data_IF_185104672753
#
_entry.id   IF_185104672753
#
_cell.length_a   1.000
_cell.length_b   1.000
_cell.length_c   1.000
_cell.angle_alpha   90.00
_cell.angle_beta   90.00
_cell.angle_gamma   90.00
#
_symmetry.space_group_name_H-M   'P 1'
#
loop_
_entity.id
_entity.type
_entity.pdbx_description
1 polymer ?
#
# COMPACT_ATOMS: atom_id res chain seq x y z
N UNK A 1 -30.59 -3.18 0.16
CA UNK A 1 -29.28 -3.39 0.41
C UNK A 1 -29.29 -4.59 0.03
N UNK A 2 -28.63 -5.31 -0.03
CA UNK A 2 -27.84 -6.57 0.08
C UNK A 2 -26.45 -6.43 0.81
N UNK A 3 -26.72 -7.10 2.11
CA UNK A 3 -25.28 -7.58 2.78
C UNK A 3 -24.58 -8.41 2.42
N UNK A 4 -23.49 -8.84 1.93
CA UNK A 4 -22.86 -9.99 1.12
C UNK A 4 -21.02 -9.65 1.43
N UNK A 5 -20.74 -10.45 1.93
CA UNK A 5 -19.44 -10.94 2.86
C UNK A 5 -18.28 -11.24 1.42
N UNK A 6 -17.62 -9.96 1.07
CA UNK A 6 -16.16 -10.17 0.02
C UNK A 6 -15.05 -10.01 0.58
N UNK A 7 -14.19 -10.38 -0.18
CA UNK A 7 -12.71 -10.57 -0.04
C UNK A 7 -11.93 -8.82 -0.76
N UNK A 8 -11.08 -8.51 0.60
CA UNK A 8 -10.73 -7.39 -0.02
C UNK A 8 -9.57 -7.72 -0.97
N UNK A 9 -9.75 -6.64 -2.31
CA UNK A 9 -9.34 -6.54 -3.27
C UNK A 9 -9.47 -7.26 -4.41
N UNK A 10 -10.08 -6.49 -5.49
CA UNK A 10 -11.30 -6.40 -6.40
C UNK A 10 -10.38 -7.57 -7.57
N UNK A 11 -10.92 -8.48 -7.37
CA UNK A 11 -10.63 -9.56 -8.79
C UNK A 11 -11.61 -9.13 -10.16
N UNK A 12 -11.25 -8.57 -11.05
CA UNK A 12 -12.22 -8.13 -12.13
C UNK A 12 -12.85 -9.17 -12.32
N UNK A 13 -13.92 -8.98 -13.21
CA UNK A 13 -15.02 -10.27 -13.66
C UNK A 13 -14.50 -10.84 -14.94
N UNK A 14 -13.48 -9.91 -15.77
CA UNK A 14 -13.07 -10.35 -16.73
C UNK A 14 -11.59 -10.99 -16.90
N UNK A 15 -10.87 -11.48 -15.55
CA UNK A 15 -9.95 -11.67 -15.10
C UNK A 15 -9.90 -13.43 -15.26
N UNK A 16 -9.06 -13.95 -16.22
CA UNK A 16 -9.17 -15.33 -16.07
C UNK A 16 -7.46 -16.04 -16.05
N UNK A 17 -7.72 -17.06 -15.15
CA UNK A 17 -6.25 -17.98 -14.66
C UNK A 17 -5.77 -18.25 -15.91
N UNK A 18 -4.38 -17.72 -15.43
CA UNK A 18 -2.78 -18.25 -16.49
C UNK A 18 -2.41 -19.50 -15.97
N UNK A 19 -2.06 -19.53 -14.26
CA UNK A 19 -1.77 -20.64 -13.83
C UNK A 19 -2.99 -21.10 -12.03
N UNK A 20 -3.38 -22.25 -13.11
CA UNK A 20 -4.85 -22.56 -12.43
C UNK A 20 -4.06 -22.95 -11.03
N UNK A 21 -2.08 -23.55 -10.42
CA UNK A 21 -2.31 -24.47 -9.85
C UNK A 21 -1.95 -24.15 -8.15
N UNK A 22 -3.04 -24.12 -7.40
CA UNK A 22 -2.77 -23.53 -6.17
C UNK A 22 -1.30 -23.55 -4.99
N UNK A 23 -1.23 -22.72 -4.71
CA UNK A 23 0.48 -22.90 -4.03
C UNK A 23 0.34 -22.71 -2.70
N UNK A 24 0.73 -23.68 -1.91
CA UNK A 24 0.79 -23.93 -0.69
C UNK A 24 1.88 -22.74 0.08
N UNK A 25 1.08 -22.01 1.33
CA UNK A 25 2.26 -21.33 2.38
C UNK A 25 3.14 -22.07 2.35
N UNK A 26 4.88 -20.86 2.43
CA UNK A 26 5.91 -21.35 2.71
C UNK A 26 6.60 -22.53 3.77
N UNK A 27 5.41 -22.14 4.85
CA UNK A 27 5.18 -22.84 6.24
C UNK A 27 4.52 -24.31 5.68
N UNK A 28 3.97 -24.63 4.84
CA UNK A 28 3.31 -25.87 4.59
C UNK A 28 1.76 -26.09 4.82
N UNK A 29 1.83 -25.33 6.51
CA UNK A 29 0.60 -25.13 6.52
C UNK A 29 -0.10 -24.68 6.58
N UNK A 30 -1.47 -24.22 6.36
CA UNK A 30 -2.46 -23.41 5.56
C UNK A 30 -3.61 -23.31 4.65
N UNK A 31 -4.43 -22.74 4.34
CA UNK A 31 -5.43 -22.81 2.93
C UNK A 31 -4.12 -22.66 2.21
N UNK A 32 -4.48 -23.62 0.96
CA UNK A 32 -3.84 -23.05 -0.13
C UNK A 32 -4.36 -21.59 -1.21
N UNK A 33 -3.61 -20.89 -1.70
CA UNK A 33 -4.65 -19.55 -2.56
C UNK A 33 -3.51 -19.90 -3.66
N UNK A 34 -3.84 -18.53 -4.91
CA UNK A 34 -4.02 -17.85 -5.91
C UNK A 34 -2.62 -16.87 -6.17
N UNK A 35 -1.62 -17.07 -6.71
CA UNK A 35 -0.64 -16.24 -7.02
C UNK A 35 -1.12 -15.08 -7.58
N UNK A 36 -2.33 -15.60 -8.45
CA UNK A 36 -2.94 -14.73 -9.35
C UNK A 36 -4.16 -13.62 -8.58
N UNK A 37 -4.78 -14.28 -8.02
CA UNK A 37 -5.52 -13.98 -7.28
C UNK A 37 -4.54 -12.81 -6.60
N UNK A 38 -3.81 -12.65 -5.71
CA UNK A 38 -3.42 -12.06 -4.99
C UNK A 38 -2.49 -11.23 -5.30
N UNK A 39 -2.03 -11.23 -6.91
CA UNK A 39 -1.67 -10.27 -7.52
C UNK A 39 -2.51 -9.63 -8.35
N UNK A 40 -3.49 -9.56 -8.23
CA UNK A 40 -5.04 -8.41 -8.35
C UNK A 40 -5.21 -7.66 -7.08
N UNK A 41 -5.25 -8.70 -5.89
CA UNK A 41 -5.73 -7.83 -4.77
C UNK A 41 -4.92 -7.00 -4.38
N UNK A 42 -3.63 -7.13 -4.70
CA UNK A 42 -2.49 -6.00 -3.89
C UNK A 42 -2.16 -5.07 -4.87
N UNK A 43 -3.02 -5.13 -6.50
CA UNK A 43 -2.61 -3.51 -6.83
C UNK A 43 -3.89 -2.80 -6.99
N UNK A 44 -5.20 -4.07 -6.83
CA UNK A 44 -6.60 -3.55 -6.45
C UNK A 44 -7.66 -3.26 -5.55
N UNK A 45 -6.81 -3.42 -4.29
CA UNK A 45 -8.02 -3.14 -3.24
C UNK A 45 -7.96 -1.80 -3.21
N UNK A 46 -7.47 -0.42 -3.87
CA UNK A 46 -7.69 0.46 -3.99
C UNK A 46 -8.23 1.38 -5.13
N UNK A 47 -8.96 1.66 -5.27
CA UNK A 47 -9.39 2.63 -6.71
C UNK A 47 -8.84 4.18 -6.18
N UNK A 48 -8.58 5.31 -7.41
CA UNK A 48 -8.18 6.07 -7.11
C UNK A 48 -9.53 6.89 -8.05
N UNK A 49 -10.48 7.88 -7.33
CA UNK A 49 -11.03 8.84 -7.73
C UNK A 49 -10.91 9.32 -9.28
N UNK A 50 -9.72 9.77 -9.67
CA UNK A 50 -9.35 9.85 -10.87
C UNK A 50 -8.63 8.99 -11.71
N UNK A 51 -8.73 7.67 -11.78
CA UNK A 51 -8.72 6.67 -12.60
C UNK A 51 -10.32 6.16 -12.78
N UNK A 52 -11.70 6.45 -11.83
CA UNK A 52 -12.55 6.30 -12.09
C UNK A 52 -12.85 6.97 -13.19
N UNK A 53 -12.63 8.32 -13.36
CA UNK A 53 -13.14 9.43 -14.66
C UNK A 53 -12.91 8.58 -16.14
N UNK A 54 -11.95 7.79 -15.81
CA UNK A 54 -10.94 7.34 -17.17
C UNK A 54 -11.77 6.12 -18.22
N UNK A 55 -11.93 6.16 -19.09
CA UNK A 55 -12.42 5.49 -19.89
C UNK A 55 -11.89 3.64 -20.27
N UNK A 56 -10.53 3.92 -20.26
CA UNK A 56 -9.83 2.83 -20.30
C UNK A 56 -8.99 2.15 -18.93
N UNK A 57 -9.57 1.68 -18.46
CA UNK A 57 -9.46 1.32 -16.92
C UNK A 57 -9.95 0.02 -16.06
N UNK A 58 -9.44 -0.72 -15.33
CA UNK A 58 -10.26 -2.26 -14.79
C UNK A 58 -11.70 -1.59 -14.16
N UNK A 59 -11.74 -0.24 -13.31
CA UNK A 59 -12.73 0.06 -13.30
C UNK A 59 -14.74 0.65 -14.02
N UNK A 60 -14.16 0.45 -15.38
CA UNK A 60 -15.16 0.74 -16.34
C UNK A 60 -16.70 0.21 -16.14
N UNK A 61 -16.32 -1.29 -15.95
CA UNK A 61 -17.39 -2.10 -15.79
C UNK A 61 -17.51 -2.09 -14.35
N UNK A 62 -17.05 -2.18 -13.02
CA UNK A 62 -17.32 -2.27 -11.86
C UNK A 62 -17.94 -0.49 -11.18
N UNK A 63 -17.44 0.42 -11.76
CA UNK A 63 -18.22 1.92 -11.49
C UNK A 63 -19.54 1.89 -12.39
N UNK A 64 -20.18 1.15 -13.25
CA UNK A 64 -21.54 0.89 -14.41
C UNK A 64 -22.31 0.44 -13.66
N UNK A 65 -22.16 -0.96 -12.85
CA UNK A 65 -23.22 -1.77 -12.40
C UNK A 65 -22.63 -1.94 -10.91
N UNK A 66 -21.44 -2.35 -10.76
CA UNK A 66 -20.80 -3.13 -9.01
C UNK A 66 -20.57 -2.17 -8.03
N UNK A 67 -21.29 -0.94 -7.68
CA UNK A 67 -21.47 0.21 -6.70
C UNK A 67 -21.33 -0.62 -5.28
N UNK A 68 -20.79 -0.41 -4.01
CA UNK A 68 -21.07 -0.66 -2.97
C UNK A 68 -20.69 0.12 -1.56
N UNK A 69 -21.11 0.02 -0.58
CA UNK A 69 -20.99 1.25 0.50
C UNK A 69 -19.97 -0.30 1.25
N UNK A 70 -18.35 0.00 2.17
CA UNK A 70 -18.19 -0.99 2.80
C UNK A 70 -17.84 -0.19 4.57
N UNK A 71 -18.69 -0.76 5.37
CA UNK A 71 -18.58 -0.66 6.45
C UNK A 71 -17.21 -1.17 7.57
N UNK A 72 -16.60 0.19 7.85
CA UNK A 72 -15.78 -0.39 9.13
C UNK A 72 -15.74 0.17 10.47
N UNK A 73 -14.92 -0.17 11.61
CA UNK A 73 -14.91 0.79 12.75
C UNK A 73 -14.31 1.95 12.71
N UNK A 74 -13.06 1.87 11.55
CA UNK A 74 -12.23 2.49 11.71
C UNK A 74 -11.29 1.91 10.76
N UNK A 75 -10.08 3.05 10.37
CA UNK A 75 -8.89 2.31 9.91
C UNK A 75 -7.55 2.47 9.64
N UNK A 76 -6.34 1.68 9.41
CA UNK A 76 -5.23 2.34 9.58
C UNK A 76 -4.68 3.32 9.37
N UNK A 77 -3.69 4.04 9.07
CA UNK A 77 -2.32 5.03 8.09
C UNK A 77 -1.80 5.24 9.21
N UNK A 78 -0.20 5.10 8.22
CA UNK A 78 0.85 5.12 8.71
C UNK A 78 1.41 6.94 8.31
N UNK A 79 1.49 7.61 9.45
CA UNK A 79 2.33 9.11 9.11
C UNK A 79 3.97 8.83 9.16
N UNK A 80 4.41 8.98 8.13
CA UNK A 80 6.06 9.04 7.37
C UNK A 80 6.60 9.84 7.92
N UNK A 81 7.87 9.83 9.15
CA UNK A 81 8.60 11.13 9.39
C UNK A 81 9.60 11.75 8.33
N UNK A 82 10.66 12.50 8.58
CA UNK A 82 11.63 12.59 7.26
C UNK A 82 12.42 11.61 7.68
N UNK A 83 13.19 10.75 8.18
CA UNK A 83 14.14 9.92 8.40
C UNK A 83 13.08 8.00 7.87
N UNK A 84 12.04 8.31 7.81
CA UNK A 84 11.34 7.09 6.82
C UNK A 84 10.76 6.05 7.93
N UNK A 85 10.63 6.69 8.94
CA UNK A 85 10.00 6.51 10.53
C UNK A 85 8.70 6.25 10.20
N UNK A 86 7.86 5.45 10.82
CA UNK A 86 6.23 4.84 10.52
C UNK A 86 5.57 4.70 11.51
N UNK A 87 5.10 5.61 12.05
CA UNK A 87 3.87 5.77 13.15
C UNK A 87 2.29 5.28 12.97
N UNK A 88 1.72 4.21 12.99
CA UNK A 88 0.64 3.84 12.87
C UNK A 88 -0.44 4.50 13.67
N UNK A 89 -1.45 5.83 12.93
CA UNK A 89 -2.70 6.20 13.49
C UNK A 89 -4.43 5.51 13.53
N UNK A 90 -4.69 4.75 14.24
CA UNK A 90 -6.09 4.52 13.90
C UNK A 90 -6.74 6.14 14.02
N UNK A 91 -7.58 5.65 12.42
CA UNK A 91 -8.43 6.90 12.73
C UNK A 91 -9.85 6.38 12.52
N UNK A 92 -11.06 6.79 13.13
CA UNK A 92 -12.26 6.15 13.57
C UNK A 92 -13.35 7.38 13.88
N UNK A 93 -14.74 6.82 13.74
CA UNK A 93 -15.57 8.01 14.97
C UNK A 93 -15.61 7.25 16.12
N UNK A 94 -16.41 7.93 17.01
CA UNK A 94 -16.53 7.59 18.63
C UNK A 94 -17.32 6.27 18.96
N UNK A 95 -18.48 6.52 18.20
CA UNK A 95 -19.41 5.68 18.53
C UNK A 95 -20.22 5.19 16.93
N UNK A 96 -20.15 5.27 15.75
CA UNK A 96 -20.74 5.03 14.50
C UNK A 96 -19.40 4.46 13.77
N UNK A 97 -20.37 3.94 12.22
CA UNK A 97 -19.62 2.93 11.70
C UNK A 97 -19.12 3.96 10.57
N UNK A 98 -18.27 4.06 9.94
CA UNK A 98 -17.52 4.67 8.74
C UNK A 98 -18.37 4.07 7.75
N UNK A 99 -18.65 4.50 6.59
CA UNK A 99 -19.10 3.47 5.39
C UNK A 99 -18.11 4.03 4.02
N UNK A 100 -16.66 3.89 3.29
CA UNK A 100 -16.49 3.91 2.61
C UNK A 100 -17.27 3.25 1.17
N UNK A 101 -16.83 4.42 0.59
CA UNK A 101 -17.30 4.11 -1.27
C UNK A 101 -16.65 3.05 -1.51
N UNK A 102 -17.04 1.74 -2.33
CA UNK A 102 -16.55 0.73 -2.47
C UNK A 102 -16.82 0.61 -4.57
N UNK A 103 -16.50 -0.63 -4.76
CA UNK A 103 -16.63 -1.17 -6.02
C UNK A 103 -16.38 -2.44 -5.67
N UNK A 104 -17.43 -3.50 -6.50
CA UNK A 104 -17.20 -4.69 -6.51
C UNK A 104 -17.34 -5.98 -7.74
N UNK A 105 -16.77 -6.95 -7.38
CA UNK A 105 -16.50 -7.87 -8.42
C UNK A 105 -17.23 -9.31 -8.08
N UNK A 106 -17.80 -10.07 -9.31
CA UNK A 106 -18.20 -11.65 -9.10
C UNK A 106 -17.76 -12.07 -10.07
N UNK A 107 -16.13 -12.77 -9.71
CA UNK A 107 -15.66 -13.28 -10.72
C UNK A 107 -16.02 -14.93 -11.29
N UNK A 108 -16.65 -15.20 -11.94
CA UNK A 108 -16.48 -16.66 -12.04
C UNK A 108 -16.16 -17.28 -12.95
N UNK A 109 -14.08 -16.90 -13.04
CA UNK A 109 -13.80 -17.79 -13.36
C UNK A 109 -12.50 -18.21 -12.78
N UNK A 110 -12.36 -17.61 -11.45
CA UNK A 110 -12.13 -17.65 -9.70
C UNK A 110 -12.76 -18.43 -9.09
N UNK A 111 -12.05 -19.58 -8.08
CA UNK A 111 -12.63 -19.04 -6.57
C UNK A 111 -11.28 -18.79 -5.91
N UNK A 112 -11.62 -18.82 -3.99
CA UNK A 112 -10.52 -18.75 -3.26
C UNK A 112 -8.76 -19.63 -3.58
N UNK A 113 -9.15 -20.89 -4.47
CA UNK A 113 -8.22 -21.57 -4.09
C UNK A 113 -7.70 -22.33 -5.59
N UNK A 114 -8.47 -22.46 -6.65
CA UNK A 114 -9.04 -23.13 -7.84
C UNK A 114 -9.71 -22.45 -8.81
N UNK A 115 -9.69 -22.89 -10.24
CA UNK A 115 -10.75 -23.17 -10.82
C UNK A 115 -11.89 -23.92 -10.85
N UNK A 116 -13.40 -22.46 -11.15
CA UNK A 116 -14.37 -23.38 -11.00
C UNK A 116 -14.93 -23.36 -12.28
N UNK A 117 -15.41 -25.03 -12.34
CA UNK A 117 -15.92 -25.19 -13.43
C UNK A 117 -17.77 -24.82 -13.78
N UNK A 118 -17.50 -24.35 -15.11
CA UNK A 118 -18.58 -23.95 -15.80
C UNK A 118 -19.83 -22.98 -14.61
N UNK A 119 -19.29 -21.83 -14.01
CA UNK A 119 -20.15 -20.51 -13.46
C UNK A 119 -20.69 -21.02 -12.04
N UNK A 120 -20.52 -22.19 -11.43
CA UNK A 120 -21.28 -22.58 -10.35
C UNK A 120 -20.84 -22.15 -8.94
N UNK A 121 -19.80 -21.30 -9.16
CA UNK A 121 -19.40 -20.40 -7.69
C UNK A 121 -18.63 -18.93 -8.58
N UNK A 122 -18.51 -18.41 -7.32
CA UNK A 122 -17.95 -17.20 -7.74
C UNK A 122 -17.09 -16.49 -7.11
N UNK A 123 -15.97 -16.04 -6.88
CA UNK A 123 -15.40 -14.98 -6.22
C UNK A 123 -15.63 -13.94 -6.05
N UNK A 124 -15.98 -13.14 -4.87
CA UNK A 124 -16.84 -11.87 -4.36
C UNK A 124 -15.59 -11.07 -3.60
N UNK A 125 -15.12 -10.14 -4.72
CA UNK A 125 -14.28 -9.03 -4.46
C UNK A 125 -14.66 -7.74 -4.19
N UNK A 126 -13.80 -6.89 -3.72
CA UNK A 126 -13.62 -5.11 -4.11
C UNK A 126 -12.86 -4.11 -3.69
N UNK A 127 -13.19 -3.15 -4.08
CA UNK A 127 -11.54 -2.15 -4.06
C UNK A 127 -13.00 -1.34 -2.84
N UNK A 128 -11.45 -0.13 -2.44
CA UNK A 128 -12.25 0.96 -1.84
C UNK A 128 -12.01 2.31 -2.44
N UNK A 129 -13.29 2.80 -3.32
CA UNK A 129 -12.99 4.54 -3.48
C UNK A 129 -11.81 5.74 -2.18
N UNK A 130 -10.67 5.65 -3.01
CA UNK A 130 -9.97 6.71 -2.64
C UNK A 130 -9.72 8.18 -3.09
N UNK A 131 -9.30 8.89 -2.22
CA UNK A 131 -9.44 10.76 -2.83
C UNK A 131 -8.01 11.42 -2.32
N UNK A 132 -7.86 12.43 -3.38
CA UNK A 132 -6.65 13.05 -2.33
C UNK A 132 -6.89 13.42 -1.13
N UNK A 133 -5.70 13.51 -0.09
CA UNK A 133 -6.15 14.06 0.92
C UNK A 133 -6.19 15.32 1.33
N UNK A 134 -6.07 16.57 0.10
CA UNK A 134 -6.11 17.76 -0.13
C UNK A 134 -7.72 17.81 0.00
N UNK A 135 -7.95 19.04 1.02
CA UNK A 135 -9.35 19.54 0.95
C UNK A 135 -9.38 20.76 2.20
N UNK A 136 -10.43 21.45 2.46
CA UNK A 136 -10.83 23.03 2.95
C UNK A 136 -11.00 21.98 4.63
N UNK A 137 -10.36 22.36 5.63
CA UNK A 137 -10.48 22.46 7.03
C UNK A 137 -10.41 20.52 7.24
N UNK A 138 -11.02 20.44 8.06
CA UNK A 138 -10.45 18.57 8.37
C UNK A 138 -10.46 18.13 7.51
N UNK A 139 -11.31 18.26 6.73
CA UNK A 139 -11.09 17.46 5.31
C UNK A 139 -9.40 17.57 4.45
N UNK A 140 -8.56 18.24 4.65
CA UNK A 140 -6.93 18.35 4.70
C UNK A 140 -6.51 17.13 5.70
N UNK A 141 -6.22 16.23 4.94
CA UNK A 141 -5.45 15.11 5.64
C UNK A 141 -3.94 14.99 5.82
N UNK A 142 -3.89 15.62 4.55
CA UNK A 142 -2.55 15.63 4.11
C UNK A 142 -1.18 15.88 4.95
N UNK A 143 -1.14 16.10 6.28
CA UNK A 143 -0.54 15.67 7.31
C UNK A 143 0.00 14.42 7.61
N UNK A 144 -1.16 13.37 7.27
CA UNK A 144 -1.10 11.88 7.80
C UNK A 144 -0.77 10.91 6.88
N UNK A 145 -1.57 11.40 5.40
CA UNK A 145 -1.13 10.61 4.11
C UNK A 145 -1.52 11.69 2.74
N UNK A 146 -0.81 11.47 1.70
CA UNK A 146 -1.34 11.66 0.80
C UNK A 146 -2.51 11.48 -0.15
N UNK A 147 -3.47 10.24 0.31
CA UNK A 147 -4.53 9.59 0.19
C UNK A 147 -5.34 9.09 0.81
N UNK A 148 -6.48 9.18 1.37
CA UNK A 148 -7.87 8.86 2.03
C UNK A 148 -9.20 8.52 1.19
N UNK A 149 -9.50 7.44 2.02
CA UNK A 149 -10.63 6.88 2.06
C UNK A 149 -11.67 7.75 1.63
N UNK A 150 -12.65 7.42 0.68
CA UNK A 150 -13.88 8.23 0.75
C UNK A 150 -15.08 7.96 1.13
N UNK A 151 -15.50 8.51 2.03
CA UNK A 151 -16.83 8.19 3.00
C UNK A 151 -17.86 8.50 2.25
N UNK A 152 -19.38 7.95 2.45
CA UNK A 152 -20.50 8.42 2.19
C UNK A 152 -21.13 8.13 3.28
N UNK A 153 -22.21 9.22 4.05
CA UNK A 153 -22.88 8.85 5.04
C UNK A 153 -24.10 8.41 4.87
N UNK A 154 -24.33 7.50 5.75
CA UNK A 154 -25.75 6.74 5.15
C UNK A 154 -27.00 7.91 5.35
N UNK A 155 -28.01 7.44 4.35
CA UNK A 155 -29.00 8.12 3.67
C UNK A 155 -28.67 9.38 3.07
N UNK A 156 -27.31 9.98 2.45
CA UNK A 156 -27.21 11.24 2.45
C UNK A 156 -27.52 11.44 0.55
N UNK A 157 -27.48 11.92 0.24
CA UNK A 157 -27.79 12.55 -1.42
C UNK A 157 -27.05 11.87 -2.37
N UNK A 158 -25.79 11.87 -1.81
CA UNK A 158 -24.38 11.24 -2.12
C UNK A 158 -24.12 9.79 -2.50
N UNK A 159 -24.84 9.14 -0.73
CA UNK A 159 -24.69 7.40 -0.65
C UNK A 159 -25.68 7.36 -1.58
N UNK A 160 -27.18 7.91 -1.83
CA UNK A 160 -28.42 7.02 -2.49
C UNK A 160 -28.30 7.27 -4.11
N UNK A 161 -27.13 8.32 -4.84
CA UNK A 161 -26.56 8.58 -5.61
C UNK A 161 -26.02 7.39 -6.29
N UNK A 162 -24.89 6.97 -5.35
CA UNK A 162 -23.89 6.03 -5.40
C UNK A 162 -24.20 4.55 -5.22
N UNK A 163 -25.44 4.19 -4.90
CA UNK A 163 -25.79 3.10 -4.56
C UNK A 163 -27.18 2.51 -5.34
N UNK A 164 -27.80 3.74 -6.22
CA UNK A 164 -28.71 3.53 -7.39
C UNK A 164 -28.39 2.87 -8.30
N UNK A 165 -29.48 1.52 -8.16
CA UNK A 165 -29.04 0.08 -9.62
C UNK A 165 -29.22 1.10 -10.81
N UNK A 166 -30.35 2.04 -10.79
CA UNK A 166 -30.95 2.50 -11.92
C UNK A 166 -30.25 3.79 -12.79
N UNK A 167 -28.54 4.16 -11.73
CA UNK A 167 -28.42 5.20 -12.32
C UNK A 167 -27.42 4.85 -12.83
N UNK A 168 -27.13 5.64 -14.20
CA UNK A 168 -25.83 5.42 -15.18
C UNK A 168 -24.69 6.02 -14.66
N UNK A 169 -23.86 5.70 -15.48
CA UNK A 169 -22.14 6.14 -15.04
C UNK A 169 -22.17 7.54 -15.68
N UNK A 170 -22.22 8.78 -14.92
CA UNK A 170 -22.18 9.92 -15.22
C UNK A 170 -21.32 11.00 -14.29
N UNK A 171 -21.00 11.87 -14.64
CA UNK A 171 -20.23 13.09 -13.86
C UNK A 171 -20.97 13.25 -12.26
N UNK A 172 -22.15 12.93 -12.25
CA UNK A 172 -22.91 13.46 -11.12
C UNK A 172 -21.95 12.10 -9.93
N UNK A 173 -22.53 10.62 -10.41
CA UNK A 173 -22.04 9.46 -9.74
C UNK A 173 -20.33 9.69 -9.09
N UNK A 174 -19.84 10.46 -9.68
CA UNK A 174 -18.32 10.89 -9.91
C UNK A 174 -18.55 11.84 -8.40
N UNK A 175 -19.19 12.80 -8.43
CA UNK A 175 -19.65 14.12 -7.77
C UNK A 175 -19.55 13.70 -6.53
N UNK A 176 -20.74 12.68 -6.21
CA UNK A 176 -21.19 11.85 -5.00
C UNK A 176 -19.80 11.35 -3.97
N UNK A 177 -18.23 11.09 -4.81
CA UNK A 177 -17.23 10.90 -4.35
C UNK A 177 -16.12 12.21 -4.03
N UNK A 178 -17.06 12.96 -2.92
CA UNK A 178 -16.36 14.56 -2.50
C UNK A 178 -15.06 13.79 -1.35
N UNK A 179 -14.38 14.76 -1.60
CA UNK A 179 -13.56 14.79 -0.80
C UNK A 179 -12.97 16.06 -0.44
N UNK A 180 -13.12 16.85 -0.72
CA UNK A 180 -12.69 18.69 -0.72
C UNK A 180 -13.72 19.23 0.88
N UNK A 181 -15.16 19.05 1.42
CA UNK A 181 -15.82 19.16 2.22
C UNK A 181 -16.88 18.25 2.49
N UNK A 182 -16.21 17.12 2.62
CA UNK A 182 -17.04 15.93 3.00
C UNK A 182 -17.28 16.14 4.78
N UNK A 183 -18.60 16.47 5.47
CA UNK A 183 -18.69 16.41 6.50
C UNK A 183 -18.53 15.66 7.54
N UNK A 184 -18.29 14.58 6.84
CA UNK A 184 -17.74 12.99 7.58
C UNK A 184 -16.67 13.28 8.57
N UNK A 185 -15.36 14.05 7.43
CA UNK A 185 -14.38 14.61 7.77
C UNK A 185 -14.13 15.09 9.27
N UNK A 186 -14.86 16.09 9.49
CA UNK A 186 -15.18 17.11 10.71
C UNK A 186 -15.53 16.35 11.38
N UNK A 187 -15.74 15.26 11.86
CA UNK A 187 -16.36 14.10 12.76
C UNK A 187 -15.07 12.79 13.11
N UNK A 188 -14.31 12.57 12.46
CA UNK A 188 -13.11 11.95 12.52
C UNK A 188 -12.22 12.55 13.62
N UNK A 189 -12.02 11.24 14.61
CA UNK A 189 -11.14 10.86 15.64
C UNK A 189 -9.86 10.24 15.31
N UNK A 190 -8.52 10.15 15.81
CA UNK A 190 -7.64 9.67 15.36
C UNK A 190 -6.59 9.48 16.76
N UNK A 191 -6.12 8.91 16.98
CA UNK A 191 -4.76 8.01 17.81
C UNK A 191 -3.61 7.53 17.27
N UNK A 192 -2.92 7.50 17.99
CA UNK A 192 -1.64 6.89 17.75
C UNK A 192 -1.76 5.50 18.34
N UNK A 193 -1.51 4.66 17.40
CA UNK A 193 -1.35 2.76 18.25
C UNK A 193 -0.10 2.17 17.96
N UNK A 194 -0.07 0.87 18.37
CA UNK A 194 1.24 0.17 19.01
C UNK A 194 1.43 -0.36 17.42
N UNK A 195 2.97 0.24 17.27
CA UNK A 195 3.71 -0.42 15.93
C UNK A 195 3.09 -2.03 15.60
N UNK A 196 2.64 -3.08 16.59
CA UNK A 196 2.11 -4.69 16.08
C UNK A 196 0.95 -4.44 15.29
N UNK A 197 0.46 -3.51 15.12
CA UNK A 197 -0.98 -3.25 13.71
C UNK A 197 -0.21 -3.81 12.26
N UNK A 198 1.07 -3.50 12.35
CA UNK A 198 1.61 -3.87 10.89
C UNK A 198 1.84 -5.51 10.26
N UNK A 199 1.57 -5.81 11.23
CA UNK A 199 1.36 -7.66 11.47
C UNK A 199 0.38 -8.12 11.27
N UNK A 200 -0.39 -8.58 10.40
CA UNK A 200 -1.69 -8.86 10.15
C UNK A 200 -2.19 -10.30 10.97
N UNK A 201 -0.73 -10.28 11.89
CA UNK A 201 -1.26 -11.76 12.58
C UNK A 201 -2.08 -10.88 13.98
N UNK A 202 -1.86 -10.17 14.25
CA UNK A 202 -2.35 -9.11 15.78
C UNK A 202 -3.60 -8.95 15.43
N UNK A 203 -4.75 -9.23 15.74
CA UNK A 203 -5.98 -9.11 15.45
C UNK A 203 -6.99 -9.19 17.33
N UNK A 204 -6.24 -8.90 17.80
CA UNK A 204 -7.04 -8.09 19.01
C UNK A 204 -7.42 -7.02 19.26
N UNK A 205 -8.60 -7.03 20.24
CA UNK A 205 -8.87 -5.19 20.21
C UNK A 205 -7.33 -4.30 21.33
N UNK A 206 -6.77 -4.81 21.27
CA UNK A 206 -5.12 -4.00 22.24
C UNK A 206 -5.06 -3.64 20.62
N UNK A 207 -4.81 -3.88 19.10
CA UNK A 207 -4.02 -3.07 18.41
C UNK A 207 -4.61 -1.51 17.43
N UNK A 208 -5.71 -1.22 18.83
CA UNK A 208 -6.40 -0.24 18.32
C UNK A 208 -6.36 0.76 19.58
N UNK A 209 -5.74 0.55 20.64
CA UNK A 209 -5.96 1.01 21.47
C UNK A 209 -4.76 1.78 21.43
N UNK A 210 -5.07 3.59 21.97
CA UNK A 210 -4.19 4.69 22.49
C UNK A 210 -2.77 4.06 23.01
N UNK A 211 -1.72 4.79 22.35
CA UNK A 211 -0.38 4.32 22.88
C UNK A 211 -0.02 5.94 23.63
N UNK A 212 0.24 5.98 25.09
CA UNK A 212 0.63 7.15 25.74
C UNK A 212 1.73 7.53 25.24
N UNK A 213 2.35 8.64 25.12
CA UNK A 213 3.79 9.30 24.55
C UNK A 213 4.68 8.58 24.91
N UNK A 214 4.53 8.23 26.46
CA UNK A 214 5.74 7.96 27.59
C UNK A 214 5.88 6.14 26.76
N UNK A 215 5.53 5.59 26.03
CA UNK A 215 5.37 3.90 25.60
C UNK A 215 5.92 4.18 24.74
N UNK A 216 5.62 5.33 23.31
CA UNK A 216 6.50 5.19 21.98
C UNK A 216 7.87 5.18 22.35
N UNK A 217 8.49 5.98 23.18
CA UNK A 217 9.75 6.01 23.20
C UNK A 217 10.59 5.08 23.56
N UNK A 218 10.06 3.96 24.42
CA UNK A 218 10.33 2.85 24.95
C UNK A 218 10.33 1.48 23.34
N UNK A 219 9.59 1.41 22.80
CA UNK A 219 9.05 0.97 21.52
C UNK A 219 10.14 1.22 20.16
N UNK A 220 10.94 2.49 20.57
CA UNK A 220 12.20 3.14 19.68
C UNK A 220 13.53 2.46 20.68
N UNK A 221 13.16 1.46 21.46
CA UNK A 221 14.50 1.19 22.21
C UNK A 221 14.58 -0.59 21.73
N UNK A 222 13.05 -1.23 21.40
CA UNK A 222 13.49 -3.00 21.87
C UNK A 222 12.77 -2.90 19.80
N UNK A 223 13.19 -2.17 18.92
CA UNK A 223 13.28 -2.55 17.62
C UNK A 223 15.26 -2.86 17.60
N UNK A 224 15.39 -3.91 17.13
CA UNK A 224 16.76 -4.35 16.19
C UNK A 224 17.43 -3.34 15.30
N UNK A 225 17.79 -2.54 15.69
CA UNK A 225 18.28 -1.99 14.43
C UNK A 225 19.16 -3.04 13.68
N UNK A 226 18.51 -3.19 12.10
CA UNK A 226 19.29 -3.98 11.12
C UNK A 226 20.71 -3.07 11.12
N UNK A 227 21.72 -4.19 11.73
CA UNK A 227 22.81 -3.21 11.54
C UNK A 227 23.43 -3.10 9.66
N UNK A 228 23.61 -1.76 9.34
CA UNK A 228 24.29 -1.78 7.89
C UNK A 228 24.79 -2.79 7.30
N UNK A 229 25.03 -3.60 6.47
CA UNK A 229 25.79 -4.61 5.61
C UNK A 229 27.36 -4.03 5.77
N UNK A 230 28.16 -4.89 6.53
CA UNK A 230 29.37 -4.94 6.17
C UNK A 230 29.60 -5.35 4.76
N UNK A 231 29.83 -4.23 3.91
CA UNK A 231 30.58 -4.35 2.92
C UNK A 231 31.77 -5.68 2.26
N UNK A 232 31.45 -6.69 2.21
CA UNK A 232 32.46 -7.90 2.35
C UNK A 232 33.35 -7.44 0.83
N UNK A 233 34.82 -7.40 1.26
CA UNK A 233 36.01 -6.80 0.41
C UNK A 233 35.70 -7.96 -0.58
N UNK A 234 35.66 -7.61 -2.14
CA UNK A 234 35.69 -8.15 -3.29
C UNK A 234 37.10 -9.06 -3.37
N UNK A 235 37.10 -10.55 -3.56
CA UNK A 235 37.81 -11.45 -3.76
C UNK A 235 37.78 -11.45 -5.37
N UNK A 236 38.86 -10.93 -6.34
CA UNK A 236 39.35 -11.10 -7.51
C UNK A 236 40.88 -10.57 -7.46
N UNK A 237 41.60 -11.02 -7.78
CA UNK A 237 42.59 -12.42 -7.75
C UNK A 237 43.94 -12.60 -7.14
N UNK A 238 44.07 -13.97 -7.07
CA UNK A 238 45.02 -14.50 -6.38
C UNK A 238 46.19 -15.44 -8.40
N UNK A 239 47.42 -14.86 -8.17
CA UNK A 239 48.44 -15.03 -8.90
C UNK A 239 49.24 -13.89 -9.28
N UNK A 240 50.66 -13.97 -9.00
CA UNK A 240 51.52 -14.83 -8.87
C UNK A 240 52.74 -14.53 -8.02
N UNK A 241 53.29 -15.07 -7.47
CA UNK A 241 54.81 -14.69 -6.61
C UNK A 241 56.07 -14.87 -7.88
N UNK A 242 56.32 -13.81 -7.48
CA UNK A 242 57.90 -14.46 -8.14
C UNK A 242 59.01 -12.88 -7.29
N UNK A 243 59.88 -13.53 -6.47
CA UNK A 243 60.57 -12.49 -5.55
C UNK A 243 61.33 -11.55 -6.47
N UNK A 244 62.26 -10.29 -5.77
CA UNK A 244 63.76 -10.32 -5.72
C UNK A 244 63.55 -9.15 -4.56
N UNK A 245 65.14 -9.54 -4.03
CA UNK A 245 65.28 -8.90 -2.52
C UNK A 245 65.84 -7.68 -3.14
N UNK A 246 66.25 -6.54 -2.33
CA UNK A 246 67.23 -5.41 -2.30
C UNK A 246 66.74 -4.42 -3.85
N UNK A 247 66.49 -3.10 -3.29
CA UNK A 247 67.89 -2.12 -3.08
C UNK A 247 67.00 -1.03 -2.81
N UNK A 248 67.39 -0.52 -1.11
CA UNK A 248 67.78 0.60 -0.52
C UNK A 248 68.77 1.09 -1.37
N UNK A 249 68.68 1.91 -2.29
CA UNK A 249 70.03 3.36 -2.71
C UNK A 249 70.13 3.61 -4.08
N UNK A 250 68.58 4.91 -4.05
CA UNK A 250 68.95 5.57 -4.93
C UNK A 250 68.15 7.04 -4.81
N UNK A 251 67.90 7.15 -3.69
CA UNK A 251 67.79 8.85 -3.93
C UNK A 251 69.05 9.29 -3.00
N UNK A 252 69.65 10.21 -3.85
CA UNK A 252 70.96 10.86 -3.87
C UNK A 252 71.86 10.79 -4.98
N UNK A 253 72.03 11.73 -5.91
CA UNK A 253 72.95 12.11 -6.88
C UNK A 253 71.77 11.57 -8.35
N UNK A 254 70.72 12.41 -8.56
CA UNK A 254 70.82 13.60 -9.61
C UNK A 254 70.40 15.18 -9.42
N UNK A 255 70.58 15.56 -8.11
CA UNK A 255 70.27 16.89 -8.05
C UNK A 255 71.75 17.50 -8.66
N UNK A 256 72.28 17.30 -9.80
CA UNK A 256 72.90 18.62 -10.39
C UNK A 256 73.04 18.47 -11.97
N UNK A 257 72.20 18.50 -12.33
CA UNK A 257 72.12 18.63 -14.13
C UNK A 257 70.78 19.38 -14.30
N UNK A 258 70.72 20.59 -13.47
CA UNK A 258 69.96 21.64 -13.94
C UNK A 258 71.01 22.49 -14.57
N UNK A 259 70.77 22.67 -16.21
CA UNK A 259 71.03 23.25 -17.44
C UNK A 259 70.92 22.61 -18.35
N UNK A 260 70.35 23.25 -19.64
CA UNK A 260 69.95 22.51 -20.67
C UNK A 260 68.94 21.74 -20.78
N UNK A 261 67.87 21.76 -21.24
CA UNK A 261 67.16 22.36 -22.36
C UNK A 261 65.82 23.13 -21.80
N UNK A 262 65.27 24.51 -21.60
CA UNK A 262 64.06 25.55 -22.27
C UNK A 262 64.13 25.68 -23.15
N UNK A 263 64.35 25.16 -24.22
CA UNK A 263 64.15 26.14 -25.68
C UNK A 263 63.24 25.22 -27.12
N UNK A 264 62.17 26.06 -27.69
CA UNK A 264 62.17 25.59 -28.92
C UNK A 264 60.94 24.58 -28.61
N UNK A 265 59.88 23.98 -28.60
CA UNK A 265 58.72 24.78 -29.78
C UNK A 265 57.45 24.90 -28.99
#
# INVERSE_FOLDING_TARGET
YVAEPLNFGLLPQWATPHDSLPVKKSSGTGASYSKEVQAHQSKLFNCKKETLAQTKTVWVQPRAHSRCVVPITGYFEWLTAKKGEKTPYYVHLEQLLLFLAGLYSHNRNYNDTSLVGDGTAYFSSFSIATGPAEGSGSNNMTWLHSRKPIFLAPFSPEWERWLDPQQDWDTSVLECLNCDTNPVYDELKWHVVHGSVGNPKNNSAEVIKEVKATQLFITLFFYPRKRPAEEEPNKQAKKDDIKTENTVKKMDRVTEIKREQASVE
#
